data_IF_791039629708
#
_entry.id   IF_791039629708
#
_cell.length_a   1.000
_cell.length_b   1.000
_cell.length_c   1.000
_cell.angle_alpha   90.00
_cell.angle_beta   90.00
_cell.angle_gamma   90.00
#
_symmetry.space_group_name_H-M   'P 1'
#
loop_
_entity.id
_entity.type
_entity.pdbx_description
1 polymer ?
#
# COMPACT_ATOMS: atom_id res chain seq x y z
N UNK A 1 -32.89 -0.09 26.32
CA UNK A 1 -32.74 -0.09 25.42
C UNK A 1 -32.10 -0.95 24.01
N UNK A 2 -32.75 -1.43 23.87
CA UNK A 2 -32.55 -2.84 22.89
C UNK A 2 -33.55 -3.06 21.77
N UNK A 3 -33.12 -3.01 20.32
CA UNK A 3 -34.23 -2.75 19.12
C UNK A 3 -33.07 -2.34 17.76
N UNK A 4 -32.98 -2.83 16.80
CA UNK A 4 -33.66 -4.00 16.14
C UNK A 4 -32.81 -4.13 14.56
N UNK A 5 -32.34 -5.08 14.40
CA UNK A 5 -31.43 -5.83 13.46
C UNK A 5 -32.53 -5.91 12.34
N UNK A 6 -32.56 -5.20 11.08
CA UNK A 6 -33.67 -6.17 10.23
C UNK A 6 -33.06 -5.35 9.02
N UNK A 7 -32.95 -6.25 7.75
CA UNK A 7 -33.12 -5.63 6.47
C UNK A 7 -31.90 -5.53 5.66
N UNK A 8 -31.29 -6.48 5.46
CA UNK A 8 -30.29 -6.30 4.15
C UNK A 8 -30.25 -7.86 2.95
N UNK A 9 -31.10 -8.74 3.61
CA UNK A 9 -31.42 -9.84 2.54
C UNK A 9 -32.54 -9.82 1.79
N UNK A 10 -32.11 -9.03 0.77
CA UNK A 10 -33.58 -8.58 -0.44
C UNK A 10 -33.20 -8.18 -1.29
N UNK A 11 -31.59 -8.56 -2.15
CA UNK A 11 -31.38 -7.93 -3.81
C UNK A 11 -30.67 -9.45 -4.27
N UNK A 12 -31.21 -10.42 -4.33
CA UNK A 12 -31.09 -11.73 -5.53
C UNK A 12 -32.37 -12.67 -5.39
N UNK A 13 -33.25 -11.97 -5.94
CA UNK A 13 -34.48 -12.44 -6.60
C UNK A 13 -35.05 -11.32 -7.21
N UNK A 14 -34.49 -11.01 -8.46
CA UNK A 14 -35.07 -10.12 -9.38
C UNK A 14 -34.55 -10.01 -10.55
N UNK A 15 -34.63 -11.14 -11.58
CA UNK A 15 -34.59 -11.30 -13.02
C UNK A 15 -34.40 -13.11 -13.11
N UNK A 16 -35.80 -13.54 -12.60
CA UNK A 16 -36.66 -14.77 -13.72
C UNK A 16 -37.95 -14.43 -13.49
N UNK A 17 -38.38 -14.01 -14.39
CA UNK A 17 -40.35 -14.19 -14.65
C UNK A 17 -40.64 -13.01 -15.59
N UNK A 18 -41.04 -12.73 -17.27
CA UNK A 18 -42.01 -12.06 -17.21
C UNK A 18 -42.07 -12.61 -19.27
N UNK A 19 -42.28 -13.94 -19.43
CA UNK A 19 -42.08 -13.82 -20.26
C UNK A 19 -44.27 -14.20 -20.62
N UNK A 20 -45.01 -14.51 -21.49
CA UNK A 20 -46.47 -14.21 -21.41
C UNK A 20 -46.73 -12.74 -21.39
N UNK A 21 -47.25 -12.07 -22.16
CA UNK A 21 -48.58 -11.70 -22.88
C UNK A 21 -48.66 -10.64 -23.81
N UNK A 22 -49.17 -10.96 -24.96
CA UNK A 22 -49.15 -9.67 -26.55
C UNK A 22 -50.79 -9.88 -26.69
N UNK A 23 -51.42 -8.96 -26.91
CA UNK A 23 -52.51 -9.60 -27.42
C UNK A 23 -52.57 -8.87 -28.82
N UNK A 24 -52.87 -9.30 -29.94
CA UNK A 24 -52.71 -9.17 -31.37
C UNK A 24 -53.60 -8.17 -31.59
N UNK A 25 -53.15 -8.00 -33.50
CA UNK A 25 -54.16 -7.24 -34.44
C UNK A 25 -54.30 -6.02 -34.55
N UNK A 26 -53.16 -5.48 -35.54
CA UNK A 26 -54.37 -5.10 -36.93
C UNK A 26 -52.87 -5.05 -37.93
N UNK A 27 -52.57 -5.75 -39.36
CA UNK A 27 -53.25 -5.88 -40.70
C UNK A 27 -52.56 -4.74 -41.17
N UNK A 28 -52.30 -4.76 -42.30
CA UNK A 28 -52.22 -5.85 -43.43
C UNK A 28 -51.40 -5.56 -44.41
N UNK A 29 -51.18 -6.81 -45.18
CA UNK A 29 -50.69 -6.72 -46.65
C UNK A 29 -49.18 -6.97 -47.20
N UNK A 30 -49.18 -8.44 -47.22
CA UNK A 30 -48.14 -8.70 -48.49
C UNK A 30 -48.58 -8.26 -49.62
N UNK A 31 -47.86 -8.25 -50.21
CA UNK A 31 -47.77 -9.60 -51.48
C UNK A 31 -46.34 -10.27 -51.87
N UNK A 32 -46.41 -11.52 -52.65
CA UNK A 32 -45.89 -12.49 -52.76
C UNK A 32 -44.91 -12.14 -54.13
N UNK A 33 -43.39 -13.23 -54.06
CA UNK A 33 -43.81 -13.88 -55.15
C UNK A 33 -41.90 -14.41 -55.37
N UNK A 34 -41.66 -15.59 -54.54
CA UNK A 34 -40.78 -16.82 -55.22
C UNK A 34 -39.18 -16.40 -55.92
N UNK A 35 -38.54 -16.53 -55.19
CA UNK A 35 -37.10 -17.57 -56.03
C UNK A 35 -36.15 -17.53 -54.77
N UNK A 36 -36.39 -19.17 -55.32
CA UNK A 36 -35.03 -20.04 -54.19
C UNK A 36 -33.59 -19.47 -54.67
N UNK A 37 -32.57 -19.43 -54.36
CA UNK A 37 -31.21 -20.27 -54.21
C UNK A 37 -30.75 -20.43 -52.86
N UNK A 38 -30.40 -21.69 -52.86
CA UNK A 38 -29.89 -22.07 -51.39
C UNK A 38 -28.38 -21.48 -52.04
N UNK A 39 -28.01 -20.96 -50.32
CA UNK A 39 -26.34 -20.56 -50.06
C UNK A 39 -26.25 -20.88 -48.69
N UNK A 40 -24.91 -21.97 -48.48
CA UNK A 40 -24.45 -22.90 -47.39
C UNK A 40 -24.51 -22.13 -46.71
N UNK A 41 -25.07 -22.27 -45.38
CA UNK A 41 -24.87 -21.56 -43.63
C UNK A 41 -22.94 -21.39 -43.37
N UNK A 42 -22.28 -19.89 -44.25
CA UNK A 42 -20.77 -20.05 -43.32
C UNK A 42 -20.50 -20.92 -42.11
N UNK A 43 -19.30 -22.10 -41.43
CA UNK A 43 -19.63 -22.45 -40.70
C UNK A 43 -19.49 -21.28 -39.50
N UNK A 44 -20.09 -21.79 -38.24
CA UNK A 44 -20.34 -20.88 -36.93
C UNK A 44 -18.79 -20.90 -36.90
N UNK A 45 -17.86 -21.32 -37.43
CA UNK A 45 -16.21 -21.15 -36.63
C UNK A 45 -15.55 -20.01 -37.39
N UNK A 46 -16.26 -19.42 -38.42
CA UNK A 46 -15.95 -18.40 -39.19
C UNK A 46 -16.43 -16.55 -38.61
N UNK A 47 -17.47 -16.91 -37.30
CA UNK A 47 -17.50 -15.73 -37.04
C UNK A 47 -16.46 -15.38 -35.59
N UNK A 48 -15.20 -15.69 -35.67
CA UNK A 48 -14.34 -15.50 -34.83
C UNK A 48 -13.09 -14.74 -35.09
N UNK A 49 -13.39 -14.21 -36.10
CA UNK A 49 -12.33 -13.26 -36.77
C UNK A 49 -13.14 -11.86 -36.91
N UNK A 50 -13.84 -11.59 -36.58
CA UNK A 50 -14.43 -10.04 -36.45
C UNK A 50 -14.52 -9.47 -35.44
N UNK A 51 -14.25 -9.61 -34.32
CA UNK A 51 -14.40 -8.93 -33.16
C UNK A 51 -13.06 -7.55 -32.55
N UNK A 52 -12.99 -6.67 -32.84
CA UNK A 52 -11.61 -6.25 -33.25
C UNK A 52 -12.50 -4.43 -32.62
N UNK A 53 -13.72 -4.48 -32.40
CA UNK A 53 -14.24 -3.37 -31.83
C UNK A 53 -14.47 -3.22 -30.62
N UNK A 54 -14.19 -2.60 -29.54
CA UNK A 54 -14.74 -2.30 -28.49
C UNK A 54 -14.59 -2.98 -27.37
N UNK A 55 -13.00 -4.19 -27.28
CA UNK A 55 -13.06 -4.44 -26.00
C UNK A 55 -13.32 -3.70 -24.54
N UNK A 56 -13.73 -4.11 -23.89
CA UNK A 56 -13.76 -3.38 -22.67
C UNK A 56 -12.39 -3.63 -21.78
N UNK A 57 -11.91 -2.59 -21.61
CA UNK A 57 -10.82 -2.60 -20.79
C UNK A 57 -10.37 -2.76 -19.71
N UNK A 58 -10.00 -3.44 -19.08
CA UNK A 58 -9.54 -4.71 -18.05
C UNK A 58 -8.60 -4.42 -17.17
N UNK A 59 -8.71 -4.27 -15.85
CA UNK A 59 -7.23 -4.38 -14.89
C UNK A 59 -7.43 -5.32 -14.01
N UNK A 60 -6.53 -5.91 -14.09
CA UNK A 60 -6.08 -7.24 -12.47
C UNK A 60 -4.83 -6.91 -11.71
N UNK A 61 -4.92 -6.36 -10.93
CA UNK A 61 -3.73 -6.46 -10.08
C UNK A 61 -3.50 -7.87 -9.32
N UNK A 62 -2.12 -8.06 -9.23
CA UNK A 62 -1.84 -9.39 -8.40
C UNK A 62 -0.50 -9.14 -8.32
N UNK A 63 -0.34 -9.76 -6.53
CA UNK A 63 0.81 -9.69 -6.07
C UNK A 63 1.00 -11.05 -5.98
N UNK A 64 2.54 -11.58 -6.76
CA UNK A 64 3.15 -13.13 -6.89
C UNK A 64 3.95 -13.23 -6.15
N UNK A 65 4.17 -14.61 -6.13
CA UNK A 65 5.84 -14.54 -4.92
C UNK A 65 5.66 -14.82 -3.25
N UNK A 66 6.47 -14.63 -2.73
CA UNK A 66 6.35 -14.97 -1.41
C UNK A 66 5.92 -14.00 -0.52
N UNK A 67 4.68 -13.74 -0.50
CA UNK A 67 4.34 -12.00 0.40
C UNK A 67 4.76 -12.54 2.11
N UNK A 68 6.06 -12.15 2.07
CA UNK A 68 6.62 -12.12 3.09
C UNK A 68 7.79 -10.80 3.22
N UNK A 69 8.39 -10.33 4.47
CA UNK A 69 9.18 -9.23 4.38
C UNK A 69 10.25 -9.89 3.59
N UNK A 70 11.37 -9.31 2.60
CA UNK A 70 12.63 -9.43 2.77
C UNK A 70 12.69 -10.62 1.88
N UNK A 71 11.04 -11.12 1.23
CA UNK A 71 11.30 -11.93 0.07
C UNK A 71 11.18 -11.07 -1.31
N UNK A 72 11.51 -11.77 -2.74
CA UNK A 72 11.26 -11.26 -3.97
C UNK A 72 9.90 -11.62 -4.29
N UNK A 73 8.68 -10.42 -3.97
CA UNK A 73 7.54 -10.68 -4.64
C UNK A 73 7.35 -9.75 -5.85
N UNK A 74 6.18 -9.81 -6.44
CA UNK A 74 6.15 -8.97 -7.35
C UNK A 74 5.09 -8.77 -7.51
N UNK A 75 4.27 -7.36 -7.34
CA UNK A 75 3.61 -6.98 -7.54
C UNK A 75 3.13 -6.80 -9.06
N UNK A 76 2.17 -6.93 -10.23
CA UNK A 76 2.03 -6.91 -11.68
C UNK A 76 0.26 -6.61 -12.17
N UNK A 77 0.17 -5.63 -12.92
CA UNK A 77 -1.10 -5.33 -13.25
C UNK A 77 -0.98 -5.66 -14.38
N UNK A 78 -2.13 -6.30 -14.88
CA UNK A 78 -2.45 -7.22 -15.79
C UNK A 78 -3.57 -6.28 -16.38
N UNK A 79 -3.69 -5.99 -17.96
CA UNK A 79 -4.81 -5.40 -18.45
C UNK A 79 -5.00 -5.87 -19.57
N UNK A 80 -6.05 -5.77 -20.14
CA UNK A 80 -6.76 -6.19 -21.56
C UNK A 80 -7.47 -5.48 -22.01
N UNK A 81 -7.07 -4.57 -22.85
CA UNK A 81 -5.57 -5.47 -23.75
C UNK A 81 -4.64 -4.93 -23.05
N UNK A 82 -3.41 -6.03 -23.42
CA UNK A 82 -2.13 -5.71 -22.97
C UNK A 82 -1.20 -5.16 -22.86
N UNK A 83 -1.12 -3.88 -24.02
CA UNK A 83 -0.61 -2.59 -23.94
C UNK A 83 -1.57 -1.22 -23.74
N UNK A 84 -2.70 -1.36 -22.62
CA UNK A 84 -3.51 -0.79 -22.25
C UNK A 84 -2.50 0.45 -20.88
N UNK A 85 -2.35 1.79 -21.34
CA UNK A 85 -1.81 3.00 -20.35
C UNK A 85 -2.51 2.90 -19.16
N UNK A 86 -1.95 3.01 -17.87
CA UNK A 86 -2.35 3.01 -16.76
C UNK A 86 -1.27 3.72 -15.46
N UNK A 87 -2.20 4.34 -14.63
CA UNK A 87 -1.62 4.56 -12.82
C UNK A 87 -1.90 3.37 -12.14
N UNK A 88 -1.55 2.96 -11.42
CA UNK A 88 -1.98 2.16 -10.34
C UNK A 88 -0.88 2.89 -9.23
N UNK A 89 -1.91 2.63 -7.84
CA UNK A 89 -1.51 3.32 -6.64
C UNK A 89 -1.29 1.63 -5.95
N UNK A 90 -0.47 1.76 -4.63
CA UNK A 90 -0.36 0.80 -4.10
C UNK A 90 -0.46 1.61 -2.54
N UNK A 91 -1.19 1.65 -1.36
CA UNK A 91 -1.27 2.48 -0.28
C UNK A 91 -1.19 0.86 0.51
N UNK A 92 -0.12 1.58 1.59
CA UNK A 92 -0.05 0.64 3.03
C UNK A 92 -1.00 1.16 4.19
N UNK A 93 -2.23 0.03 4.76
CA UNK A 93 -3.22 0.61 5.16
C UNK A 93 -2.82 0.35 6.44
N UNK A 94 -1.68 -0.87 7.23
CA UNK A 94 -1.44 -0.92 8.26
C UNK A 94 0.11 -1.31 8.20
N UNK A 95 -0.03 -1.70 9.80
CA UNK A 95 1.85 -2.60 9.68
C UNK A 95 2.99 -1.31 9.74
N UNK A 96 3.92 -1.59 9.29
CA UNK A 96 5.24 -0.71 8.83
C UNK A 96 4.77 -0.36 7.90
N UNK A 97 4.32 -0.82 7.12
CA UNK A 97 3.81 -0.11 5.67
C UNK A 97 2.95 0.94 5.26
N UNK A 98 2.08 1.13 6.89
CA UNK A 98 1.11 2.65 7.30
C UNK A 98 1.76 3.86 6.73
N UNK A 99 0.73 4.48 5.80
CA UNK A 99 1.29 5.47 5.04
C UNK A 99 2.35 5.20 4.07
N UNK A 100 2.82 4.37 3.67
CA UNK A 100 3.65 3.99 2.23
C UNK A 100 2.48 4.32 0.83
N UNK A 101 2.80 4.99 -0.31
CA UNK A 101 2.54 4.43 -0.94
C UNK A 101 3.03 4.29 -2.27
N UNK A 102 2.83 3.95 -3.10
CA UNK A 102 3.73 3.71 -4.59
C UNK A 102 2.39 4.18 -5.49
N UNK A 103 3.05 5.11 -6.72
CA UNK A 103 2.25 5.09 -8.03
C UNK A 103 3.33 4.27 -9.37
N UNK A 104 2.66 3.21 -9.57
CA UNK A 104 3.25 2.43 -10.86
C UNK A 104 2.65 2.40 -11.89
N UNK A 105 3.38 2.94 -12.99
CA UNK A 105 2.63 3.35 -14.15
C UNK A 105 3.35 2.31 -15.75
N UNK A 106 2.28 1.88 -16.17
CA UNK A 106 2.52 1.08 -17.54
C UNK A 106 3.83 1.03 -17.86
N UNK A 107 4.42 0.29 -18.79
CA UNK A 107 5.92 0.05 -19.28
C UNK A 107 5.32 1.04 -20.65
N UNK A 108 4.55 1.05 -21.47
CA UNK A 108 4.34 2.11 -22.43
C UNK A 108 4.48 3.32 -22.04
N UNK A 109 3.71 3.70 -21.24
CA UNK A 109 3.50 4.88 -20.36
C UNK A 109 4.57 5.68 -20.09
N UNK A 110 6.05 4.66 -19.45
CA UNK A 110 6.94 4.96 -19.21
C UNK A 110 8.00 5.17 -20.01
N UNK A 111 7.70 4.38 -20.67
CA UNK A 111 8.39 4.49 -22.11
C UNK A 111 8.04 5.54 -22.93
N UNK A 112 7.33 6.18 -23.35
CA UNK A 112 6.77 7.38 -24.04
C UNK A 112 6.92 8.81 -22.83
N UNK A 113 6.89 8.37 -21.59
CA UNK A 113 7.36 9.87 -21.09
C UNK A 113 8.79 10.10 -20.70
N UNK A 114 10.16 8.56 -21.23
CA UNK A 114 11.40 8.82 -21.52
C UNK A 114 11.78 9.96 -22.51
N UNK A 115 10.83 9.21 -23.90
CA UNK A 115 11.13 10.19 -25.30
C UNK A 115 11.12 11.62 -25.09
N UNK A 116 10.28 12.03 -24.20
CA UNK A 116 10.18 13.67 -24.05
C UNK A 116 11.09 14.25 -23.34
N UNK A 117 11.95 14.76 -23.86
CA UNK A 117 13.60 15.31 -23.34
C UNK A 117 12.80 16.33 -22.28
N UNK A 118 13.72 17.00 -21.67
CA UNK A 118 13.62 18.26 -20.61
C UNK A 118 14.82 19.02 -20.54
N UNK A 119 15.35 20.14 -20.30
CA UNK A 119 16.19 20.96 -19.69
C UNK A 119 16.67 20.22 -18.28
N UNK A 120 18.03 20.24 -18.87
CA UNK A 120 19.00 19.93 -17.79
C UNK A 120 18.83 20.36 -16.79
N UNK A 121 18.55 21.88 -16.40
CA UNK A 121 18.21 22.85 -15.60
C UNK A 121 17.16 22.51 -14.33
N UNK A 122 16.14 21.62 -14.61
CA UNK A 122 14.82 21.35 -14.27
C UNK A 122 15.32 20.03 -13.17
N UNK A 123 16.47 19.54 -13.64
CA UNK A 123 17.16 18.26 -12.75
C UNK A 123 17.53 19.14 -11.35
N UNK A 124 17.12 18.12 -10.10
CA UNK A 124 17.74 18.50 -9.03
C UNK A 124 19.71 18.26 -9.02
N UNK A 125 19.65 17.44 -10.57
CA UNK A 125 21.46 17.20 -10.30
C UNK A 125 21.95 17.76 -11.41
N UNK A 126 21.71 18.73 -12.22
CA UNK A 126 22.10 19.22 -13.80
C UNK A 126 23.46 18.75 -14.41
N UNK A 127 24.36 18.67 -12.90
CA UNK A 127 25.70 18.82 -13.80
C UNK A 127 26.08 17.21 -13.42
N UNK A 128 25.28 16.36 -13.72
CA UNK A 128 25.14 14.22 -13.50
C UNK A 128 24.13 14.04 -14.62
N UNK A 129 23.36 14.77 -15.11
CA UNK A 129 22.38 14.25 -15.56
C UNK A 129 22.50 14.56 -17.32
N UNK A 130 23.20 13.21 -18.01
CA UNK A 130 22.88 12.90 -19.60
C UNK A 130 21.67 13.30 -19.97
N UNK A 131 20.93 12.98 -19.62
CA UNK A 131 19.18 12.18 -20.17
C UNK A 131 18.49 13.01 -19.24
N UNK A 132 17.96 14.01 -19.30
CA UNK A 132 16.79 14.44 -18.26
C UNK A 132 15.45 14.53 -19.55
N UNK A 133 14.32 13.69 -18.32
CA UNK A 133 13.16 13.38 -19.23
C UNK A 133 11.88 13.50 -18.33
N UNK A 134 10.63 13.56 -19.16
CA UNK A 134 9.74 13.59 -18.14
C UNK A 134 9.74 12.55 -17.07
N UNK A 135 9.78 11.73 -17.52
CA UNK A 135 9.99 10.43 -16.47
C UNK A 135 10.84 10.53 -15.04
N UNK A 136 12.06 10.99 -15.30
CA UNK A 136 12.74 11.52 -14.64
C UNK A 136 12.53 12.54 -13.55
N UNK A 137 11.81 13.73 -14.35
CA UNK A 137 11.74 14.89 -13.59
C UNK A 137 10.16 14.47 -12.76
N UNK A 138 9.33 13.61 -13.26
CA UNK A 138 8.28 12.98 -12.27
C UNK A 138 8.84 12.40 -10.76
N UNK A 139 9.79 11.08 -11.50
CA UNK A 139 10.56 10.51 -10.33
C UNK A 139 10.80 11.94 -8.97
N UNK A 140 11.51 12.27 -9.68
CA UNK A 140 12.34 13.22 -8.91
C UNK A 140 10.82 14.03 -7.68
N UNK A 141 10.23 14.55 -8.47
CA UNK A 141 8.88 15.67 -8.18
C UNK A 141 7.94 14.58 -6.90
N UNK A 142 8.24 13.37 -7.27
CA UNK A 142 7.14 12.47 -6.16
C UNK A 142 8.22 11.81 -5.21
N UNK A 143 9.69 10.92 -5.47
CA UNK A 143 9.75 10.53 -4.76
C UNK A 143 9.89 10.80 -3.63
N UNK A 144 10.20 10.37 -2.66
CA UNK A 144 10.22 10.72 -1.12
C UNK A 144 9.03 11.91 0.00
N UNK A 145 8.88 12.44 -1.31
CA UNK A 145 7.54 13.81 -1.12
C UNK A 145 6.46 13.18 -0.30
N UNK A 146 5.28 14.10 0.06
CA UNK A 146 4.10 13.70 0.85
C UNK A 146 3.03 13.38 -0.20
N UNK A 147 1.58 12.85 0.01
CA UNK A 147 0.80 12.41 -1.31
C UNK A 147 0.38 13.94 -1.30
N UNK A 148 0.43 14.86 -0.68
CA UNK A 148 0.14 16.30 -0.78
C UNK A 148 0.42 17.06 -1.76
N UNK A 149 1.93 16.69 -2.09
CA UNK A 149 2.63 17.49 -3.60
C UNK A 149 2.16 16.66 -4.31
N UNK A 150 1.48 15.66 -4.75
CA UNK A 150 0.66 14.83 -5.82
C UNK A 150 0.35 15.92 -6.72
N UNK A 151 -0.83 16.62 -6.10
CA UNK A 151 -1.75 17.30 -6.71
C UNK A 151 -0.80 19.00 -7.67
N UNK A 152 0.04 19.05 -6.73
CA UNK A 152 1.27 20.55 -7.72
C UNK A 152 2.07 19.72 -8.07
N UNK A 153 2.63 18.33 -8.44
CA UNK A 153 3.22 17.60 -9.59
C UNK A 153 1.91 17.65 -10.69
N UNK A 154 0.74 17.04 -10.34
CA UNK A 154 -0.36 17.55 -11.62
C UNK A 154 -0.66 18.16 -11.97
N UNK A 155 -0.66 19.28 -11.60
CA UNK A 155 -0.56 20.77 -12.24
C UNK A 155 1.11 21.39 -12.85
N UNK A 156 2.20 21.21 -12.41
CA UNK A 156 3.12 21.61 -12.53
C UNK A 156 3.87 21.00 -14.13
N UNK A 157 3.83 19.65 -14.30
CA UNK A 157 3.92 18.84 -15.29
C UNK A 157 3.30 19.27 -16.59
N UNK A 158 1.57 19.74 -16.38
CA UNK A 158 0.76 20.14 -17.53
C UNK A 158 1.53 21.58 -17.78
N UNK A 159 1.77 22.38 -16.94
CA UNK A 159 2.82 23.59 -17.22
C UNK A 159 4.29 23.59 -17.77
N UNK A 160 4.80 22.40 -17.54
CA UNK A 160 6.02 22.37 -18.08
C UNK A 160 5.76 21.86 -19.88
N UNK A 161 4.39 21.31 -19.95
CA UNK A 161 4.51 20.98 -21.39
C UNK A 161 3.78 22.34 -22.42
N UNK A 162 3.31 22.79 -21.63
CA UNK A 162 2.78 24.33 -22.82
C UNK A 162 4.05 25.23 -22.77
N UNK A 163 4.92 25.18 -22.16
CA UNK A 163 6.73 25.21 -22.36
C UNK A 163 7.47 24.74 -23.23
N UNK A 164 6.77 23.43 -23.49
CA UNK A 164 7.46 22.81 -24.27
C UNK A 164 6.73 22.37 -25.59
N UNK A 165 5.79 22.62 -25.59
CA UNK A 165 4.39 22.43 -26.46
C UNK A 165 5.08 22.77 -27.98
N UNK A 166 5.83 23.75 -28.13
CA UNK A 166 6.53 23.95 -29.45
C UNK A 166 7.38 23.11 -30.05
N UNK A 167 8.34 22.30 -29.55
CA UNK A 167 9.58 21.23 -29.78
C UNK A 167 8.41 19.72 -29.44
N UNK A 168 7.40 19.71 -29.12
CA UNK A 168 6.77 18.60 -28.90
C UNK A 168 5.60 17.99 -29.66
N UNK A 169 5.74 16.52 -30.33
CA UNK A 169 4.61 16.34 -30.83
C UNK A 169 3.16 16.37 -30.06
N UNK A 170 2.09 16.81 -30.45
CA UNK A 170 0.65 17.09 -30.31
C UNK A 170 0.20 15.13 -29.32
N UNK A 171 0.72 14.22 -30.20
CA UNK A 171 0.59 12.56 -29.25
C UNK A 171 1.24 12.79 -27.83
N UNK A 172 2.34 13.29 -27.70
CA UNK A 172 2.68 13.61 -26.34
C UNK A 172 2.56 14.39 -24.87
N UNK A 173 1.63 15.91 -25.71
CA UNK A 173 0.88 16.29 -25.39
C UNK A 173 -0.66 15.90 -24.67
N UNK A 174 -0.84 15.18 -25.17
CA UNK A 174 -1.97 14.34 -24.84
C UNK A 174 -1.49 13.51 -24.16
N UNK A 175 -0.67 12.23 -23.89
CA UNK A 175 -0.23 11.54 -22.93
C UNK A 175 -0.06 12.26 -21.54
N UNK A 176 0.92 13.54 -21.24
CA UNK A 176 1.57 13.90 -20.42
C UNK A 176 -0.17 14.74 -19.66
N UNK A 177 -1.06 14.93 -20.28
CA UNK A 177 -2.22 15.71 -20.06
C UNK A 177 -2.97 14.56 -18.87
N UNK A 178 -3.08 12.93 -19.71
CA UNK A 178 -3.59 12.03 -19.76
C UNK A 178 -2.80 11.55 -18.16
N UNK A 179 -1.44 12.02 -17.91
CA UNK A 179 -0.80 11.41 -16.54
C UNK A 179 -1.19 12.68 -15.57
N UNK A 180 -1.40 13.62 -16.04
CA UNK A 180 -1.83 14.72 -14.97
C UNK A 180 -3.56 14.34 -14.27
N UNK A 181 -4.01 14.40 -15.44
CA UNK A 181 -5.45 13.53 -14.48
C UNK A 181 -5.11 12.04 -14.01
N UNK A 182 -4.52 11.58 -14.41
CA UNK A 182 -4.42 9.92 -14.02
C UNK A 182 -3.82 10.58 -12.20
N UNK A 183 -2.63 11.17 -12.22
CA UNK A 183 -2.27 11.38 -11.15
C UNK A 183 -3.38 12.01 -9.49
N UNK A 184 -4.07 13.01 -10.55
CA UNK A 184 -5.67 13.26 -9.39
C UNK A 184 -6.46 12.65 -8.90
N UNK A 185 -6.57 11.70 -9.94
CA UNK A 185 -7.41 10.44 -9.95
C UNK A 185 -6.78 9.93 -8.30
N UNK A 186 -5.66 9.43 -8.59
CA UNK A 186 -4.51 8.72 -7.51
C UNK A 186 -4.60 9.61 -7.10
N UNK A 187 -4.84 10.45 -6.42
CA UNK A 187 -4.96 11.61 -5.39
C UNK A 187 -6.06 11.42 -4.30
N UNK A 188 -7.02 11.20 -5.48
CA UNK A 188 -8.39 10.68 -4.78
C UNK A 188 -8.72 9.22 -4.12
N UNK A 189 -7.94 8.30 -4.69
CA UNK A 189 -7.67 7.35 -4.42
C UNK A 189 -7.20 7.41 -2.72
N UNK A 190 -6.26 7.76 -3.04
CA UNK A 190 -5.10 7.64 -1.74
C UNK A 190 -5.69 8.51 -0.56
N UNK A 191 -6.57 9.58 -0.90
CA UNK A 191 -7.17 10.18 0.15
C UNK A 191 -8.45 9.50 0.76
N UNK A 192 -8.95 8.63 -0.17
CA UNK A 192 -10.43 7.51 0.90
C UNK A 192 -9.74 6.55 0.95
N UNK A 193 -8.28 6.28 1.43
CA UNK A 193 -8.03 5.36 1.96
C UNK A 193 -7.15 5.60 3.07
N UNK A 194 -6.24 6.84 2.70
CA UNK A 194 -5.35 7.38 4.01
C UNK A 194 -5.70 8.93 3.88
N UNK A 195 -6.30 9.18 5.17
CA UNK A 195 -6.79 10.38 5.01
C UNK A 195 -6.28 11.47 5.34
N UNK A 196 -6.61 12.98 5.58
CA UNK A 196 -5.45 14.33 5.97
C UNK A 196 -4.99 14.14 6.95
N UNK A 197 -3.46 14.44 6.91
CA UNK A 197 -2.60 14.31 8.66
C UNK A 197 -2.01 12.99 8.44
N UNK A 198 -2.01 11.53 8.05
CA UNK A 198 -1.27 10.70 7.73
C UNK A 198 -0.03 10.63 7.23
N UNK A 199 0.90 10.96 7.97
CA UNK A 199 2.41 10.66 7.36
C UNK A 199 2.51 10.05 6.17
N UNK A 200 3.06 10.27 5.45
CA UNK A 200 3.19 9.77 3.95
C UNK A 200 4.28 10.18 3.31
N UNK A 201 4.79 9.09 2.52
CA UNK A 201 5.57 8.79 1.92
C UNK A 201 5.00 8.41 0.48
N UNK A 202 5.24 8.67 -1.20
CA UNK A 202 5.24 8.62 -2.18
C UNK A 202 6.37 8.51 -2.84
N UNK A 203 6.57 7.13 -3.54
CA UNK A 203 7.28 6.58 -4.73
C UNK A 203 6.82 6.34 -6.20
N UNK A 204 7.43 6.60 -7.25
CA UNK A 204 7.16 6.52 -8.31
C UNK A 204 8.00 5.16 -9.07
N UNK A 205 7.25 4.20 -9.38
CA UNK A 205 7.84 2.74 -9.85
C UNK A 205 8.40 2.09 -8.70
N UNK A 206 8.08 1.71 -7.38
CA UNK A 206 8.56 1.58 -6.18
C UNK A 206 7.63 0.39 -5.68
N UNK A 207 8.49 -0.67 -5.76
CA UNK A 207 7.44 -1.98 -5.30
C UNK A 207 7.26 -2.01 -3.90
N UNK A 208 5.99 -2.36 -3.13
CA UNK A 208 6.38 -2.16 -1.32
C UNK A 208 7.19 -3.11 -1.19
N UNK A 209 7.54 -3.33 0.05
CA UNK A 209 8.68 -3.65 0.77
C UNK A 209 8.04 -4.44 2.13
N UNK A 210 7.65 -3.40 3.02
CA UNK A 210 7.42 -3.48 4.50
C UNK A 210 5.95 -4.23 4.41
N UNK A 211 6.20 -4.88 5.97
CA UNK A 211 4.97 -5.76 6.41
C UNK A 211 3.89 -4.69 6.71
N UNK A 212 2.47 -5.39 6.46
CA UNK A 212 1.20 -4.77 6.13
C UNK A 212 0.47 -5.54 6.04
N UNK A 213 -0.90 -4.19 5.53
CA UNK A 213 -1.63 -4.63 4.78
C UNK A 213 -1.66 -3.54 3.46
N UNK A 214 -1.84 -3.88 2.26
CA UNK A 214 -2.09 -3.09 1.11
C UNK A 214 -3.12 -3.21 0.69
N UNK A 215 -3.84 -1.54 0.30
CA UNK A 215 -4.50 -1.43 -0.80
C UNK A 215 -3.81 -1.20 -2.14
N UNK A 216 -4.48 -1.61 -3.49
CA UNK A 216 -3.95 -1.42 -4.72
C UNK A 216 -5.18 -1.21 -5.85
N UNK A 217 -5.10 0.19 -6.61
CA UNK A 217 -5.92 0.42 -6.94
C UNK A 217 -5.12 0.35 -8.22
N UNK A 218 -5.76 0.71 -9.64
CA UNK A 218 -5.86 0.59 -11.11
C UNK A 218 -6.23 1.64 -11.95
N UNK A 219 -5.92 2.36 -12.91
CA UNK A 219 -6.78 3.22 -13.55
C UNK A 219 -5.99 3.05 -15.17
N UNK A 220 -7.08 3.13 -16.42
CA UNK A 220 -6.56 3.09 -17.51
C UNK A 220 -6.73 4.88 -17.65
N UNK A 221 -5.64 4.91 -18.62
CA UNK A 221 -5.53 6.23 -19.43
C UNK A 221 -6.33 6.44 -20.77
N UNK A 222 -6.52 5.97 -21.36
CA UNK A 222 -6.72 5.43 -22.90
C UNK A 222 -8.04 6.05 -23.11
N UNK A 223 -8.96 5.84 -22.30
CA UNK A 223 -10.19 5.92 -22.01
C UNK A 223 -11.09 7.62 -22.13
N UNK A 224 -11.73 7.90 -22.72
CA UNK A 224 -12.19 9.35 -22.29
C UNK A 224 -13.28 9.26 -21.43
N UNK A 225 -14.03 8.31 -21.00
CA UNK A 225 -14.68 7.59 -19.67
C UNK A 225 -13.45 6.89 -19.37
N UNK A 226 -13.66 7.03 -17.70
CA UNK A 226 -13.19 5.91 -16.63
C UNK A 226 -13.45 5.28 -16.27
N UNK A 227 -13.64 4.17 -17.58
CA UNK A 227 -14.76 2.86 -16.88
C UNK A 227 -14.06 1.34 -16.63
N UNK A 228 -12.52 1.89 -16.82
CA UNK A 228 -11.68 0.51 -16.35
C UNK A 228 -10.89 0.99 -14.62
N UNK A 229 -11.29 0.52 -13.94
CA UNK A 229 -10.24 0.49 -12.83
C UNK A 229 -10.30 -0.90 -12.47
N UNK A 230 -9.54 -1.50 -11.53
CA UNK A 230 -8.86 -2.61 -11.09
C UNK A 230 -8.67 -2.38 -9.24
N UNK A 231 -9.15 -3.39 -8.74
CA UNK A 231 -8.44 -3.41 -7.25
C UNK A 231 -7.84 -4.62 -6.83
N UNK A 232 -6.99 -4.48 -5.80
CA UNK A 232 -7.29 -5.98 -4.73
C UNK A 232 -6.92 -5.24 -3.17
N UNK A 233 -6.24 -5.78 -2.77
CA UNK A 233 -6.07 -6.29 -1.61
C UNK A 233 -5.16 -7.31 -1.13
N UNK A 234 -3.62 -6.62 -0.36
CA UNK A 234 -2.67 -7.97 0.19
C UNK A 234 -2.11 -8.11 1.18
N UNK A 235 -1.39 -8.80 1.63
CA UNK A 235 -0.74 -9.13 3.02
C UNK A 235 0.71 -8.72 2.69
N UNK A 236 1.32 -8.31 2.96
CA UNK A 236 3.19 -8.71 3.25
C UNK A 236 3.10 -8.63 4.86
N UNK A 237 3.46 -10.54 4.96
CA UNK A 237 3.58 -11.21 6.23
C UNK A 237 5.03 -10.88 6.87
N UNK A 238 4.89 -10.22 8.08
CA UNK A 238 5.95 -10.00 8.88
C UNK A 238 6.96 -11.45 8.87
N UNK A 239 8.81 -11.32 8.60
CA UNK A 239 9.63 -12.26 8.49
C UNK A 239 9.81 -12.96 9.81
N UNK A 240 9.52 -14.55 10.12
CA UNK A 240 9.64 -15.40 10.77
C UNK A 240 10.33 -16.38 10.98
N UNK A 241 11.10 -16.69 9.93
CA UNK A 241 12.20 -17.71 9.41
C UNK A 241 13.91 -17.02 9.97
N UNK A 242 14.76 -18.15 10.63
CA UNK A 242 15.63 -16.85 11.05
C UNK A 242 15.60 -15.55 11.98
N UNK A 243 14.60 -15.52 12.73
CA UNK A 243 14.27 -14.29 13.86
C UNK A 243 14.43 -14.61 15.01
N UNK A 244 14.59 -14.03 15.59
CA UNK A 244 14.74 -14.25 17.20
C UNK A 244 14.73 -13.36 17.94
N UNK A 245 15.15 -12.81 19.26
CA UNK A 245 15.12 -11.67 19.87
C UNK A 245 16.32 -12.21 21.17
N UNK A 246 17.36 -11.10 21.54
CA UNK A 246 18.54 -11.36 22.14
C UNK A 246 18.76 -10.35 23.25
N UNK A 247 18.84 -10.07 24.22
CA UNK A 247 18.75 -8.82 25.41
C UNK A 247 20.07 -8.45 25.16
N UNK A 248 20.04 -6.86 25.16
CA UNK A 248 21.45 -5.70 24.78
C UNK A 248 22.07 -6.43 25.95
N UNK A 249 21.80 -6.27 26.97
CA UNK A 249 22.74 -6.53 28.05
C UNK A 249 21.83 -6.99 29.05
N UNK A 250 22.71 -8.55 29.76
CA UNK A 250 22.72 -9.06 30.83
C UNK A 250 21.93 -8.18 32.14
N UNK A 251 20.92 -8.06 32.38
CA UNK A 251 20.18 -6.82 34.08
C UNK A 251 20.48 -8.44 35.45
N UNK A 252 21.03 -7.54 36.28
CA UNK A 252 21.09 -8.03 36.97
C UNK A 252 19.97 -8.44 38.12
N UNK A 253 19.90 -10.09 38.42
CA UNK A 253 18.55 -10.33 39.51
C UNK A 253 18.13 -9.33 40.25
N UNK A 254 18.21 -9.01 41.02
CA UNK A 254 18.53 -7.53 41.88
C UNK A 254 18.76 -6.12 41.91
N UNK A 255 17.97 -4.90 41.76
CA UNK A 255 19.19 -3.72 41.72
C UNK A 255 17.64 -3.00 42.40
N UNK A 256 18.63 -1.71 42.53
CA UNK A 256 17.63 -0.37 43.32
C UNK A 256 16.88 -0.21 42.30
N UNK A 257 15.53 0.94 42.54
CA UNK A 257 14.74 1.68 41.82
C UNK A 257 16.04 2.67 40.46
N UNK A 258 16.95 3.29 41.49
CA UNK A 258 17.68 4.12 40.51
C UNK A 258 18.64 3.33 39.21
N UNK A 259 18.88 2.10 39.76
CA UNK A 259 19.88 1.00 39.15
C UNK A 259 18.75 0.77 37.74
N UNK A 260 17.95 0.14 38.21
CA UNK A 260 16.76 -0.17 36.86
C UNK A 260 16.33 1.00 35.59
N UNK A 261 16.23 1.99 36.23
CA UNK A 261 16.27 3.31 35.50
C UNK A 261 17.31 3.80 34.94
N UNK A 262 18.61 3.17 35.45
CA UNK A 262 19.51 3.98 34.26
C UNK A 262 20.29 2.36 33.25
N UNK A 263 19.96 1.34 33.90
CA UNK A 263 20.04 0.00 33.10
C UNK A 263 19.71 -0.36 31.40
N UNK A 264 20.02 -0.64 30.40
CA UNK A 264 20.12 -1.21 29.26
C UNK A 264 19.16 -2.64 29.62
N UNK A 265 17.74 -2.01 29.35
CA UNK A 265 16.07 -2.64 29.45
C UNK A 265 16.45 -3.30 28.31
N UNK A 266 16.67 -3.04 26.79
CA UNK A 266 16.53 -3.54 25.52
C UNK A 266 16.57 -4.92 25.00
N UNK A 267 16.27 -5.33 24.00
CA UNK A 267 16.29 -6.16 23.34
C UNK A 267 16.35 -5.63 21.91
N UNK A 268 17.06 -6.76 21.34
CA UNK A 268 17.71 -6.43 19.58
C UNK A 268 16.82 -7.67 18.75
N UNK A 269 16.26 -7.19 17.92
CA UNK A 269 16.29 -8.23 17.26
C UNK A 269 16.98 -9.22 16.05
N UNK A 270 17.75 -10.29 15.80
CA UNK A 270 18.27 -11.04 15.01
C UNK A 270 17.60 -11.58 14.02
N UNK A 271 18.28 -11.69 12.74
CA UNK A 271 17.58 -12.30 11.66
C UNK A 271 18.78 -12.73 11.15
N UNK A 272 18.67 -14.03 10.55
CA UNK A 272 19.95 -14.81 9.93
C UNK A 272 21.55 -14.29 10.91
N UNK A 273 20.91 -14.78 11.83
CA UNK A 273 22.28 -14.25 12.61
C UNK A 273 22.92 -12.77 13.04
N UNK A 274 21.95 -12.14 12.38
CA UNK A 274 22.64 -10.04 12.58
C UNK A 274 21.65 -9.92 13.12
N UNK A 275 22.17 -8.67 13.95
CA UNK A 275 21.12 -7.73 14.46
C UNK A 275 20.26 -6.48 13.38
N UNK A 276 18.60 -7.12 13.14
CA UNK A 276 17.91 -6.47 12.35
C UNK A 276 18.34 -4.83 12.16
N UNK A 277 18.59 -3.77 11.55
CA UNK A 277 18.86 -2.74 11.37
C UNK A 277 17.50 -2.09 11.96
N UNK A 278 15.98 -2.95 11.19
CA UNK A 278 15.32 -1.75 11.39
C UNK A 278 14.11 -2.98 12.41
N UNK A 279 14.87 -3.35 13.38
CA UNK A 279 14.32 -4.52 14.31
C UNK A 279 13.75 -3.50 15.57
N UNK A 280 12.05 -3.47 15.66
CA UNK A 280 11.39 -3.07 16.35
C UNK A 280 11.10 -4.29 17.63
N UNK A 281 11.43 -3.28 18.97
CA UNK A 281 10.70 -3.99 20.46
C UNK A 281 9.85 -3.59 20.83
N UNK A 282 8.84 -4.27 21.19
CA UNK A 282 7.76 -3.83 22.25
C UNK A 282 7.97 -4.18 23.62
N UNK A 283 7.93 -3.61 25.12
CA UNK A 283 8.53 -4.03 26.35
C UNK A 283 7.12 -4.10 27.14
N UNK A 284 6.51 -5.08 28.01
CA UNK A 284 5.79 -5.51 28.79
C UNK A 284 6.12 -5.30 30.31
N UNK A 285 5.65 -4.87 30.92
CA UNK A 285 6.10 -5.08 32.47
C UNK A 285 4.87 -6.15 33.71
N UNK A 286 5.05 -6.85 34.17
CA UNK A 286 4.04 -7.39 35.13
C UNK A 286 4.43 -7.29 36.52
N UNK A 287 3.89 -6.84 37.52
CA UNK A 287 3.79 -6.86 38.80
C UNK A 287 4.07 -8.35 39.63
N UNK A 288 4.35 -8.83 40.31
CA UNK A 288 4.07 -9.79 40.72
C UNK A 288 3.55 -9.53 42.29
N UNK A 289 1.80 -9.83 42.38
CA UNK A 289 1.30 -9.48 43.48
C UNK A 289 0.92 -10.65 44.45
N UNK A 290 0.61 -10.68 45.81
CA UNK A 290 0.06 -11.32 46.76
C UNK A 290 -1.33 -11.72 46.09
N UNK A 291 -1.28 -13.36 46.09
CA UNK A 291 -2.44 -13.84 45.66
C UNK A 291 -2.75 -14.16 44.34
N UNK A 292 -1.73 -14.58 43.85
CA UNK A 292 -2.01 -14.94 42.20
C UNK A 292 -2.24 -13.68 41.29
N UNK A 293 -2.35 -12.92 41.60
CA UNK A 293 -2.65 -11.33 40.79
C UNK A 293 -1.89 -10.51 40.56
N UNK A 294 -1.64 -10.02 39.25
CA UNK A 294 -0.66 -9.40 38.48
C UNK A 294 -1.10 -8.34 37.46
N UNK A 295 -0.59 -7.13 37.66
CA UNK A 295 -1.25 -5.88 37.34
C UNK A 295 0.03 -5.75 36.37
N UNK A 296 -0.56 -5.21 34.92
CA UNK A 296 0.61 -5.01 34.00
C UNK A 296 0.31 -3.59 34.08
N UNK A 297 1.84 -3.00 34.14
CA UNK A 297 2.61 -1.44 33.95
C UNK A 297 2.97 -1.45 32.81
N UNK A 298 2.78 -0.34 32.44
CA UNK A 298 3.51 0.89 31.39
C UNK A 298 4.26 1.21 31.98
N UNK A 299 5.79 1.23 31.07
CA UNK A 299 6.82 1.36 31.55
C UNK A 299 7.97 1.03 32.09
N UNK A 300 9.32 1.63 32.53
CA UNK A 300 10.07 0.56 33.07
C UNK A 300 9.58 0.89 34.72
N UNK A 301 9.61 -0.28 35.63
CA UNK A 301 9.15 -0.37 36.85
C UNK A 301 9.60 0.87 37.90
N UNK A 302 9.19 1.84 38.74
CA UNK A 302 9.43 2.76 39.63
C UNK A 302 9.17 2.40 41.30
N UNK A 303 8.57 1.20 41.03
CA UNK A 303 8.47 0.80 42.72
C UNK A 303 9.08 -0.56 43.14
N UNK A 304 9.56 -0.84 44.24
CA UNK A 304 10.03 -2.03 44.88
C UNK A 304 9.26 -2.72 44.15
N UNK A 305 9.60 -4.28 43.91
CA UNK A 305 8.67 -5.34 43.70
C UNK A 305 9.40 -6.28 42.72
N UNK A 306 8.82 -7.40 42.37
CA UNK A 306 9.39 -8.27 41.56
C UNK A 306 8.02 -8.45 40.12
N UNK A 307 9.32 -8.11 38.90
CA UNK A 307 8.57 -7.98 37.75
C UNK A 307 8.95 -8.27 36.80
N UNK A 308 7.59 -9.39 35.70
CA UNK A 308 8.57 -9.81 34.72
C UNK A 308 8.27 -8.99 33.72
N UNK A 309 9.62 -8.48 32.58
CA UNK A 309 9.75 -7.81 32.04
C UNK A 309 9.61 -8.80 30.66
N UNK A 310 9.14 -8.83 29.55
CA UNK A 310 8.39 -9.65 28.34
C UNK A 310 8.58 -8.42 27.36
N UNK A 311 9.51 -8.94 26.18
CA UNK A 311 9.97 -8.56 25.02
C UNK A 311 9.44 -9.25 23.60
N UNK A 312 8.46 -8.84 23.01
CA UNK A 312 8.23 -8.90 21.71
C UNK A 312 8.44 -8.33 19.87
N UNK A 313 9.19 -9.08 19.57
CA UNK A 313 9.62 -7.98 17.82
C UNK A 313 8.13 -7.70 17.74
N UNK A 314 8.29 -6.87 16.47
CA UNK A 314 7.28 -5.86 16.00
C UNK A 314 8.06 -5.18 14.97
N UNK A 315 7.10 -4.78 13.88
CA UNK A 315 7.47 -4.07 12.72
C UNK A 315 7.20 -5.57 11.88
N UNK A 316 8.35 -5.34 10.80
CA UNK A 316 9.06 -6.25 9.67
C UNK A 316 9.44 -7.47 10.09
N UNK A 317 9.67 -7.61 11.32
CA UNK A 317 10.00 -8.75 11.83
C UNK A 317 9.05 -10.00 13.02
N UNK A 318 8.99 -10.85 13.26
CA UNK A 318 8.12 -11.91 14.23
C UNK A 318 8.88 -12.94 14.57
N UNK A 319 8.86 -13.26 16.05
CA UNK A 319 9.18 -14.22 16.41
C UNK A 319 8.24 -14.74 17.68
N UNK A 320 9.12 -15.55 18.67
CA UNK A 320 8.69 -16.30 20.08
C UNK A 320 9.33 -14.43 20.98
N UNK A 321 8.60 -14.46 21.81
CA UNK A 321 8.98 -13.35 22.91
C UNK A 321 10.16 -13.97 24.31
N UNK A 322 10.75 -13.43 24.66
CA UNK A 322 11.49 -13.56 25.83
C UNK A 322 11.33 -12.92 26.73
N UNK A 323 11.46 -13.72 27.75
CA UNK A 323 11.13 -12.92 29.50
C UNK A 323 12.31 -12.71 30.01
N UNK A 324 12.76 -12.47 31.34
CA UNK A 324 13.10 -12.28 32.38
C UNK A 324 12.64 -11.73 33.54
N UNK A 325 12.90 -12.33 34.85
CA UNK A 325 12.35 -11.88 35.84
C UNK A 325 13.30 -10.56 36.50
N UNK A 326 13.27 -9.46 37.30
CA UNK A 326 14.05 -8.60 37.80
C UNK A 326 13.17 -8.37 38.94
N UNK A 327 13.99 -8.41 40.06
CA UNK A 327 13.27 -8.06 41.34
C UNK A 327 14.19 -6.65 41.39
N UNK A 328 13.15 -5.50 41.87
CA UNK A 328 13.31 -4.21 42.41
C UNK A 328 13.49 -3.57 43.90
N UNK A 329 14.54 -3.63 44.31
CA UNK A 329 14.72 -3.03 45.80
C UNK A 329 14.37 -1.24 45.99
N UNK A 330 14.28 -0.98 47.26
CA UNK A 330 14.10 0.43 47.35
C UNK A 330 15.47 0.66 47.14
N UNK A 331 15.81 2.28 47.03
CA UNK A 331 17.00 2.89 46.85
C UNK A 331 17.78 2.93 48.54
N UNK A 332 19.20 3.13 48.83
CA UNK A 332 19.43 2.63 49.82
C UNK A 332 19.11 4.37 50.50
N UNK A 333 18.47 4.52 51.71
CA UNK A 333 18.23 5.76 52.30
C UNK A 333 19.09 6.65 53.03
N UNK A 334 19.53 7.85 52.35
CA UNK A 334 20.93 8.51 53.31
C UNK A 334 20.76 8.21 54.41
N UNK A 335 22.01 7.63 54.73
CA UNK A 335 22.00 7.19 56.31
C UNK A 335 22.12 9.21 56.67
N UNK A 336 21.09 9.24 57.83
CA UNK A 336 21.03 9.99 58.58
C UNK A 336 22.07 10.32 59.59
N UNK A 337 23.27 12.14 58.96
CA UNK A 337 23.89 12.54 59.06
C UNK A 337 24.13 12.06 61.31
N UNK A 338 24.94 11.67 61.46
CA UNK A 338 24.49 11.37 63.12
C UNK A 338 25.13 12.66 63.72
N UNK A 339 24.57 13.91 63.98
CA UNK A 339 24.38 14.95 64.49
C UNK A 339 25.45 14.77 65.95
N UNK A 340 26.69 15.31 65.81
CA UNK A 340 27.46 14.93 67.42
C UNK A 340 26.98 15.44 68.42
N UNK A 341 26.55 14.38 69.48
CA UNK A 341 25.76 15.32 70.84
C UNK A 341 27.29 16.37 71.12
N UNK A 342 26.14 17.15 71.41
CA UNK A 342 27.32 18.48 71.66
C UNK A 342 27.13 18.50 73.62
#
# INVERSE_FOLDING_TARGET
MKAKRWISLLLAVSMMLGVLAMPASAAAQQPESTAVVSEELPDAAALSAAEDENDIVNIRIRATGNLVYGSDYKLEVETRPENTQYIAVVLGTSGEAYGYVTLMISDKLRTLLKLIPLPKKMSQTPDQAEEFNVYSYLKQLIDGNDVGVLLRVADEVVSVMDTVSFFVPASYLTTVKNVSNGMKLALSLIRKYLPEGALSRIYLDEQPKDSGKYFAGAIALESSDINAAGFAMFKIKPKTENVSLSWAADAPASMTVSQLQSADLTAKVISDGQVAENGKVSYTYKKKTFLCFSSKINGVPTEPGTYTQTAKAGGNYSCSTISRTITVTADPQPAAAEQPAA
#
